data_IF_117884812391
#
_entry.id   IF_117884812391
#
_cell.length_a   1.000
_cell.length_b   1.000
_cell.length_c   1.000
_cell.angle_alpha   90.00
_cell.angle_beta   90.00
_cell.angle_gamma   90.00
#
_symmetry.space_group_name_H-M   'P 1'
#
loop_
_entity.id
_entity.type
_entity.pdbx_description
1 polymer ?
#
# COMPACT_ATOMS: atom_id res chain seq x y z
N UNK A 1 3.14 7.42 -23.05
CA UNK A 1 2.34 6.61 -22.89
C UNK A 1 2.27 4.94 -22.09
N UNK A 2 3.31 5.14 -21.48
CA UNK A 2 4.34 3.49 -20.91
C UNK A 2 3.89 3.98 -19.59
N UNK A 3 4.43 5.27 -19.16
CA UNK A 3 4.17 5.31 -17.88
C UNK A 3 2.59 5.72 -16.77
N UNK A 4 1.24 5.47 -17.79
CA UNK A 4 0.07 5.73 -17.09
C UNK A 4 -0.43 4.24 -16.99
N UNK A 5 0.21 3.21 -18.31
CA UNK A 5 0.28 1.69 -18.15
C UNK A 5 0.92 0.92 -16.78
N UNK A 6 1.84 1.89 -16.48
CA UNK A 6 2.67 1.18 -15.38
C UNK A 6 2.61 1.60 -14.49
N UNK A 7 2.10 2.72 -14.28
CA UNK A 7 1.23 3.14 -12.71
C UNK A 7 0.04 2.43 -12.51
N UNK A 8 -1.00 2.37 -13.59
CA UNK A 8 -2.18 1.00 -13.69
C UNK A 8 -2.16 -0.25 -13.62
N UNK A 9 -0.64 -0.94 -13.59
CA UNK A 9 -0.48 -2.01 -13.74
C UNK A 9 0.10 -2.38 -11.70
N UNK A 10 0.88 -0.98 -11.47
CA UNK A 10 1.03 -0.80 -9.87
C UNK A 10 -0.26 -1.03 -9.19
N UNK A 11 -1.27 -0.40 -9.46
CA UNK A 11 -2.33 -0.20 -8.69
C UNK A 11 -3.04 -1.34 -8.46
N UNK A 12 -3.26 -2.12 -9.96
CA UNK A 12 -3.96 -3.48 -9.85
C UNK A 12 -3.50 -4.23 -8.82
N UNK A 13 -2.16 -4.44 -9.10
CA UNK A 13 -1.48 -5.48 -8.38
C UNK A 13 -1.40 -4.92 -6.94
N UNK A 14 -1.06 -4.12 -6.58
CA UNK A 14 -1.51 -3.36 -4.82
C UNK A 14 -2.90 -3.17 -4.49
N UNK A 15 -3.21 -3.78 -4.99
CA UNK A 15 -5.28 -3.35 -4.52
C UNK A 15 -5.17 -5.25 -4.59
N UNK A 16 -4.96 -5.76 -5.58
CA UNK A 16 -5.50 -7.14 -5.46
C UNK A 16 -4.89 -7.87 -4.24
N UNK A 17 -3.36 -7.74 -4.20
CA UNK A 17 -2.39 -8.24 -2.81
C UNK A 17 -3.24 -7.18 -1.72
N UNK A 18 -3.54 -6.29 -1.81
CA UNK A 18 -4.44 -6.05 -0.43
C UNK A 18 -5.81 -6.35 0.05
N UNK A 19 -6.79 -6.99 -0.78
CA UNK A 19 -7.89 -6.81 -0.84
C UNK A 19 -7.69 -8.91 -0.08
N UNK A 20 -6.71 -9.39 -1.03
CA UNK A 20 -6.29 -10.69 -0.71
C UNK A 20 -5.73 -10.83 0.85
N UNK A 21 -5.21 -10.00 1.50
CA UNK A 21 -4.67 -9.70 2.83
C UNK A 21 -5.76 -9.44 3.31
N UNK A 22 -6.70 -8.30 3.54
CA UNK A 22 -8.09 -8.02 4.01
C UNK A 22 -9.03 -9.15 4.23
N UNK A 23 -9.39 -10.08 3.80
CA UNK A 23 -9.74 -11.59 3.54
C UNK A 23 -9.32 -12.79 4.08
N UNK A 24 -8.04 -12.75 4.24
CA UNK A 24 -7.30 -13.04 5.22
C UNK A 24 -7.32 -12.69 6.67
N UNK A 25 -7.38 -11.57 6.92
CA UNK A 25 -7.06 -11.02 8.32
C UNK A 25 -6.40 -9.90 8.71
N UNK A 26 -5.66 -9.68 7.96
CA UNK A 26 -4.35 -9.59 8.15
C UNK A 26 -4.89 -7.81 8.56
N UNK A 27 -3.92 -7.13 9.13
CA UNK A 27 -3.82 -5.32 9.34
C UNK A 27 -3.47 -4.97 7.79
N UNK A 28 -3.62 -3.46 7.51
CA UNK A 28 -3.03 -3.10 6.56
C UNK A 28 -1.55 -2.64 6.50
N UNK A 29 -1.55 -2.43 7.42
CA UNK A 29 0.42 -1.81 8.15
C UNK A 29 1.01 -4.00 7.53
N UNK A 30 0.32 -5.11 7.85
CA UNK A 30 0.68 -6.28 7.75
C UNK A 30 1.09 -6.62 5.94
N UNK A 31 -0.06 -6.12 5.55
CA UNK A 31 0.15 -6.39 4.23
C UNK A 31 0.58 -5.62 3.10
N UNK A 32 0.68 -4.42 3.49
CA UNK A 32 1.84 -3.47 3.15
C UNK A 32 3.27 -3.84 3.36
N UNK A 33 3.87 -4.68 4.33
CA UNK A 33 4.77 -5.46 4.98
C UNK A 33 5.05 -6.63 4.10
N UNK A 34 3.70 -7.38 3.40
CA UNK A 34 3.52 -8.63 2.98
C UNK A 34 3.81 -8.51 1.19
N UNK A 35 3.76 -7.16 0.62
CA UNK A 35 3.19 -7.30 -0.53
C UNK A 35 4.93 -7.03 -1.40
N UNK A 36 4.76 -8.11 -2.31
CA UNK A 36 6.04 -8.07 -3.12
C UNK A 36 5.75 -7.34 -4.55
N UNK A 37 6.59 -6.26 -4.27
CA UNK A 37 6.72 -4.61 -5.56
C UNK A 37 7.57 -5.00 -6.39
N UNK A 38 8.45 -6.20 -6.81
CA UNK A 38 8.75 -6.48 -7.76
C UNK A 38 9.38 -5.23 -8.18
N UNK A 39 9.61 -5.07 -9.51
CA UNK A 39 9.76 -3.80 -10.83
C UNK A 39 9.54 -2.17 -9.95
N UNK A 40 8.53 -2.65 -9.06
CA UNK A 40 8.17 -1.52 -8.43
C UNK A 40 8.64 -1.24 -7.03
N UNK A 41 9.67 -1.75 -7.07
CA UNK A 41 10.00 -1.06 -5.85
C UNK A 41 11.53 -0.50 -5.92
N UNK A 42 11.99 -0.19 -7.32
CA UNK A 42 12.77 0.39 -7.55
C UNK A 42 12.60 1.78 -7.98
N UNK A 43 11.19 2.35 -7.82
CA UNK A 43 10.03 3.34 -8.66
C UNK A 43 10.85 4.18 -6.84
N UNK A 44 10.57 5.60 -7.89
CA UNK A 44 10.26 6.70 -6.55
C UNK A 44 9.07 6.47 -5.60
N UNK A 45 9.53 6.84 -4.16
CA UNK A 45 8.92 6.71 -3.28
C UNK A 45 8.28 5.43 -2.95
N UNK A 46 9.01 4.17 -3.41
CA UNK A 46 7.92 2.86 -2.78
C UNK A 46 7.68 2.96 -1.79
N UNK A 47 7.64 3.79 -0.57
CA UNK A 47 6.72 3.41 0.44
C UNK A 47 5.65 3.75 0.67
N UNK A 48 5.33 4.62 -0.85
CA UNK A 48 3.84 5.12 -0.56
C UNK A 48 2.85 3.66 -1.05
N UNK A 49 2.97 2.35 -0.91
CA UNK A 49 2.96 1.14 -1.12
C UNK A 49 2.24 1.12 0.47
N UNK A 50 2.17 2.44 1.64
CA UNK A 50 1.63 1.82 3.03
C UNK A 50 0.05 2.84 2.82
N UNK A 51 0.65 3.95 1.92
CA UNK A 51 -0.52 4.75 2.17
C UNK A 51 -2.03 4.00 1.32
N UNK A 52 -1.34 3.88 -0.26
CA UNK A 52 -2.42 2.78 -1.24
C UNK A 52 -2.58 1.61 -0.55
N UNK A 53 -2.24 1.15 0.64
CA UNK A 53 -2.71 -0.23 0.99
C UNK A 53 -3.72 0.19 2.01
N UNK A 54 -3.46 1.49 2.91
CA UNK A 54 -4.78 2.34 3.73
C UNK A 54 -5.64 2.46 2.95
N UNK A 55 -5.08 3.43 2.14
CA UNK A 55 -6.67 3.53 1.12
C UNK A 55 -7.98 2.65 1.15
N UNK A 56 -6.95 1.36 0.04
CA UNK A 56 -7.86 0.70 -0.28
C UNK A 56 -8.80 -0.16 1.39
N UNK A 57 -7.72 -0.46 2.13
CA UNK A 57 -8.55 -1.22 3.04
C UNK A 57 -9.74 -0.25 3.72
N UNK A 58 -9.27 1.35 3.72
CA UNK A 58 -10.48 2.08 3.57
C UNK A 58 -11.86 1.85 3.37
N UNK A 59 -11.77 1.62 1.63
CA UNK A 59 -12.59 1.19 0.53
C UNK A 59 -13.20 0.01 0.80
N UNK A 60 -12.38 -0.75 1.29
CA UNK A 60 -12.80 -2.22 2.07
C UNK A 60 -14.19 -2.14 3.17
N UNK A 61 -13.25 -1.23 4.08
CA UNK A 61 -14.42 -1.39 5.53
C UNK A 61 -14.47 0.36 5.96
N UNK A 62 -15.68 0.78 6.25
CA UNK A 62 -15.67 2.08 6.38
C UNK A 62 -14.96 2.36 8.39
N UNK A 63 -15.09 1.45 8.70
CA UNK A 63 -14.83 1.13 10.23
C UNK A 63 -13.40 1.71 10.73
N UNK A 64 -12.57 1.24 9.54
CA UNK A 64 -11.27 1.40 9.64
C UNK A 64 -10.65 3.49 10.18
N UNK A 65 -10.24 3.11 10.70
CA UNK A 65 -10.28 4.95 11.77
C UNK A 65 -9.34 5.55 10.20
N UNK A 66 -9.62 6.63 10.31
CA UNK A 66 -9.16 7.64 9.54
C UNK A 66 -7.72 8.45 10.74
N UNK A 67 -6.81 7.95 9.88
CA UNK A 67 -5.31 8.26 10.47
C UNK A 67 -5.20 9.97 9.80
N UNK A 68 -4.72 10.54 10.72
CA UNK A 68 -3.74 12.06 9.87
C UNK A 68 -2.78 11.82 9.02
N UNK A 69 -1.92 13.01 8.42
CA UNK A 69 -1.43 12.67 7.15
C UNK A 69 0.06 12.33 7.45
N UNK A 70 0.28 13.44 8.96
CA UNK A 70 1.83 12.68 9.42
C UNK A 70 1.65 11.11 10.03
N UNK A 71 1.09 11.15 10.91
CA UNK A 71 0.54 9.96 10.96
C UNK A 71 0.98 8.86 9.59
N UNK A 72 0.93 9.01 8.73
CA UNK A 72 0.97 7.87 7.89
C UNK A 72 2.57 8.35 7.38
N UNK A 73 3.07 10.01 7.17
CA UNK A 73 4.20 9.88 6.36
C UNK A 73 4.87 9.40 7.64
N UNK A 74 5.31 9.11 8.89
CA UNK A 74 5.52 8.24 9.74
C UNK A 74 5.99 6.92 9.86
N UNK A 75 4.59 6.49 8.93
CA UNK A 75 4.54 4.67 8.77
C UNK A 75 5.22 4.58 7.70
N UNK A 76 5.24 5.62 6.33
CA UNK A 76 6.01 5.08 5.24
C UNK A 76 7.19 5.44 5.38
N UNK A 77 7.59 6.13 6.77
CA UNK A 77 9.78 6.47 6.38
C UNK A 77 10.04 5.00 7.45
N UNK A 78 9.07 4.34 8.63
CA UNK A 78 9.47 3.24 8.79
C UNK A 78 9.28 2.06 8.09
N UNK A 79 8.47 1.59 7.23
CA UNK A 79 8.67 1.02 5.85
C UNK A 79 9.86 1.15 5.35
N UNK A 80 9.70 2.47 5.13
CA UNK A 80 11.33 2.64 3.91
C UNK A 80 12.52 2.04 5.19
N UNK A 81 12.76 2.53 6.06
CA UNK A 81 14.01 1.59 6.67
C UNK A 81 13.84 0.94 6.92
N UNK A 82 12.66 -0.50 6.71
CA UNK A 82 12.64 -1.52 6.78
C UNK A 82 12.98 -2.24 5.27
N UNK A 83 12.36 -1.72 4.46
CA UNK A 83 12.82 -2.40 2.86
C UNK A 83 13.63 -1.69 2.29
#
# INVERSE_FOLDING_TARGET
>A
PDGIRAVRGYLVHVNEQAEAAYRNGLSFTEAADAIELGEYATWLDAERVVVNVYQRYRELDPGIPRLEPLALLVMQAEWFAKH
#
